data_IF_652103524871
#
_entry.id   IF_652103524871
#
_cell.length_a   1.000
_cell.length_b   1.000
_cell.length_c   1.000
_cell.angle_alpha   90.00
_cell.angle_beta   90.00
_cell.angle_gamma   90.00
#
_symmetry.space_group_name_H-M   'P 1'
#
loop_
_entity.id
_entity.type
_entity.pdbx_description
1 polymer ?
#
# COMPACT_ATOMS: atom_id res chain seq x y z
N UNK A 1 15.07 66.80 2.26
CA UNK A 1 15.98 67.71 1.14
C UNK A 1 16.66 68.50 2.04
N UNK A 2 18.02 67.82 1.58
CA UNK A 2 19.82 68.41 1.48
C UNK A 2 20.57 67.93 0.08
N UNK A 3 20.89 68.20 -0.66
CA UNK A 3 21.53 67.94 -1.36
C UNK A 3 22.97 67.99 -1.36
N UNK A 4 23.70 67.29 -1.21
CA UNK A 4 24.80 66.86 -1.60
C UNK A 4 25.91 66.90 -3.10
N UNK A 5 26.55 67.87 -3.17
CA UNK A 5 27.49 67.94 -4.30
C UNK A 5 28.34 66.99 -4.82
N UNK A 6 28.52 65.97 -5.91
CA UNK A 6 29.28 65.16 -6.72
C UNK A 6 30.26 66.22 -6.50
N UNK A 7 31.86 65.30 -6.24
CA UNK A 7 33.31 65.22 -5.76
C UNK A 7 33.69 64.79 -7.02
N UNK A 8 33.75 65.59 -7.89
CA UNK A 8 34.77 64.84 -9.57
C UNK A 8 35.69 65.00 -9.44
N UNK A 9 36.54 63.91 -9.78
CA UNK A 9 37.99 63.52 -10.02
C UNK A 9 38.62 62.95 -9.08
N UNK A 10 39.18 61.50 -9.26
CA UNK A 10 40.48 61.30 -9.97
C UNK A 10 40.83 59.96 -9.65
N UNK A 11 41.50 59.84 -10.75
CA UNK A 11 41.92 58.23 -10.49
C UNK A 11 41.89 57.58 -11.98
N UNK A 12 41.54 58.50 -13.42
CA UNK A 12 42.53 57.60 -14.61
C UNK A 12 43.81 57.62 -14.53
N UNK A 13 44.42 57.09 -14.07
CA UNK A 13 45.58 56.87 -14.51
C UNK A 13 46.28 55.46 -13.55
N UNK A 14 45.63 54.33 -14.50
CA UNK A 14 46.27 52.71 -14.32
C UNK A 14 45.95 51.74 -14.85
N UNK A 15 46.00 52.20 -16.36
CA UNK A 15 45.96 51.60 -17.72
C UNK A 15 47.39 51.61 -17.80
N UNK A 16 48.17 50.68 -17.42
CA UNK A 16 49.30 50.09 -18.21
C UNK A 16 49.18 48.23 -18.30
N UNK A 17 49.52 47.81 -18.72
CA UNK A 17 49.30 46.37 -19.52
C UNK A 17 49.72 45.26 -18.43
N UNK A 18 50.09 45.81 -17.57
CA UNK A 18 50.22 44.07 -16.39
C UNK A 18 48.91 44.28 -15.30
N UNK A 19 48.26 45.31 -15.22
CA UNK A 19 46.82 44.61 -14.61
C UNK A 19 45.71 44.05 -15.36
N UNK A 20 45.76 44.17 -15.90
CA UNK A 20 44.87 43.37 -17.30
C UNK A 20 45.15 41.91 -17.38
N UNK A 21 46.26 41.03 -16.91
CA UNK A 21 46.81 39.68 -16.88
C UNK A 21 46.89 39.43 -15.92
N UNK A 22 47.33 39.74 -14.61
CA UNK A 22 47.06 39.66 -12.98
C UNK A 22 45.57 40.05 -12.60
N UNK A 23 44.63 41.03 -12.81
CA UNK A 23 43.35 40.83 -12.63
C UNK A 23 42.79 39.52 -13.11
N UNK A 24 42.73 39.07 -14.30
CA UNK A 24 42.24 37.82 -14.61
C UNK A 24 42.05 36.43 -13.87
N UNK A 25 43.84 36.26 -13.60
CA UNK A 25 43.88 35.42 -13.02
C UNK A 25 43.47 35.42 -11.45
N UNK A 26 43.84 36.66 -11.02
CA UNK A 26 43.21 36.95 -9.17
C UNK A 26 41.88 36.70 -8.89
N UNK A 27 40.97 37.33 -10.03
CA UNK A 27 39.48 37.24 -10.07
C UNK A 27 38.97 35.85 -10.07
N UNK A 28 39.36 34.76 -10.74
CA UNK A 28 39.18 33.51 -11.31
C UNK A 28 39.33 32.86 -10.05
N UNK A 29 40.65 32.78 -8.92
CA UNK A 29 40.86 32.17 -7.95
C UNK A 29 39.78 32.84 -6.89
N UNK A 30 39.70 34.24 -7.31
CA UNK A 30 38.79 34.47 -5.90
C UNK A 30 37.41 34.11 -6.33
N UNK A 31 36.53 34.13 -7.43
CA UNK A 31 35.67 33.62 -7.68
C UNK A 31 34.97 32.23 -7.43
N UNK A 32 36.26 31.50 -7.76
CA UNK A 32 36.39 30.18 -7.11
C UNK A 32 35.97 29.92 -5.60
N UNK A 33 37.08 30.81 -4.31
CA UNK A 33 36.95 30.62 -3.19
C UNK A 33 35.29 31.22 -2.82
N UNK A 34 34.93 32.07 -3.38
CA UNK A 34 33.37 32.64 -2.74
C UNK A 34 32.36 31.67 -3.28
N UNK A 35 32.49 31.16 -4.22
CA UNK A 35 31.88 29.82 -4.73
C UNK A 35 31.30 29.02 -3.98
N UNK A 36 32.93 28.33 -3.65
CA UNK A 36 33.24 26.95 -2.73
C UNK A 36 32.54 27.67 -1.48
N UNK A 37 33.03 28.72 -0.83
CA UNK A 37 32.22 29.25 0.25
C UNK A 37 30.59 29.41 0.17
N UNK A 38 30.33 29.53 -0.83
CA UNK A 38 28.66 30.00 -0.75
C UNK A 38 28.26 28.21 -0.93
N UNK A 39 28.92 27.32 -1.81
CA UNK A 39 28.34 25.99 -1.52
C UNK A 39 28.88 24.91 -0.21
N UNK A 40 29.78 25.91 0.57
CA UNK A 40 30.01 25.38 2.36
C UNK A 40 28.86 25.84 2.76
N UNK A 41 28.81 27.33 2.68
CA UNK A 41 27.50 28.06 3.66
C UNK A 41 26.03 26.65 3.45
N UNK A 42 25.64 26.86 2.12
CA UNK A 42 24.02 25.71 1.78
C UNK A 42 24.61 24.37 2.31
N UNK A 43 25.84 23.94 1.89
CA UNK A 43 25.95 22.31 2.82
C UNK A 43 25.74 22.73 4.23
N UNK A 44 26.68 23.64 5.03
CA UNK A 44 26.18 23.80 6.45
C UNK A 44 25.27 24.21 6.91
N UNK A 45 24.68 25.31 6.15
CA UNK A 45 23.06 25.43 6.15
C UNK A 45 22.15 24.37 6.48
N UNK A 46 22.56 23.25 5.04
CA UNK A 46 21.17 22.16 5.11
C UNK A 46 22.05 20.45 5.80
N UNK A 47 22.60 21.12 7.00
CA UNK A 47 22.54 19.98 7.81
C UNK A 47 21.39 20.72 9.02
N UNK A 48 20.48 19.86 8.58
CA UNK A 48 19.20 19.91 8.84
C UNK A 48 19.22 19.47 10.65
N UNK A 49 18.92 20.55 11.27
CA UNK A 49 18.79 20.60 12.82
C UNK A 49 18.46 19.31 13.29
N UNK A 50 19.44 18.49 13.95
CA UNK A 50 18.83 17.24 14.16
C UNK A 50 17.48 17.89 15.31
N UNK A 51 16.61 17.35 14.72
CA UNK A 51 14.69 17.70 15.83
C UNK A 51 15.27 16.46 16.57
N UNK A 52 15.17 16.97 17.68
CA UNK A 52 15.26 16.05 18.80
C UNK A 52 13.92 15.09 18.69
N UNK A 53 14.78 13.47 18.96
CA UNK A 53 13.83 12.52 18.23
C UNK A 53 12.06 12.62 19.01
N UNK A 54 11.52 12.33 18.52
CA UNK A 54 9.51 12.52 18.94
C UNK A 54 9.81 11.04 19.90
N UNK A 55 9.20 11.35 20.86
CA UNK A 55 9.22 10.02 22.14
C UNK A 55 7.88 10.36 22.86
N UNK A 56 7.69 8.83 23.42
CA UNK A 56 6.19 8.73 24.21
C UNK A 56 6.42 8.48 25.52
N UNK A 57 6.42 8.91 26.94
CA UNK A 57 6.21 8.67 27.86
C UNK A 57 5.19 8.11 28.01
N UNK A 58 4.83 6.93 28.58
CA UNK A 58 3.42 6.33 29.21
C UNK A 58 3.72 5.52 30.73
N UNK A 59 3.11 4.99 31.39
CA UNK A 59 2.81 4.05 32.49
C UNK A 59 2.60 2.37 31.72
N UNK A 60 1.73 2.40 30.09
CA UNK A 60 2.15 0.90 29.54
C UNK A 60 3.59 0.88 28.87
N UNK A 61 4.31 1.61 28.94
CA UNK A 61 5.57 1.52 28.35
C UNK A 61 5.92 -0.21 28.72
N UNK A 62 6.30 -0.75 29.87
CA UNK A 62 6.92 -1.96 29.60
C UNK A 62 5.94 -3.17 29.12
N UNK A 63 4.57 -2.74 29.57
CA UNK A 63 3.53 -3.61 29.02
C UNK A 63 3.50 -3.70 27.61
N UNK A 64 3.92 -3.20 26.91
CA UNK A 64 3.72 -2.76 25.70
C UNK A 64 4.57 -3.32 24.83
N UNK A 65 5.89 -2.81 25.37
CA UNK A 65 7.25 -3.54 25.16
C UNK A 65 6.98 -5.01 25.33
N UNK A 66 6.56 -5.96 26.21
CA UNK A 66 6.65 -7.12 26.36
C UNK A 66 5.16 -7.64 25.13
N UNK A 67 4.08 -7.44 24.64
CA UNK A 67 3.11 -7.19 24.53
C UNK A 67 3.97 -7.68 22.84
N UNK A 68 4.98 -5.99 22.33
CA UNK A 68 5.26 -6.89 21.00
C UNK A 68 6.38 -7.76 21.04
N UNK A 69 7.47 -8.00 21.89
CA UNK A 69 8.46 -9.00 22.39
C UNK A 69 7.64 -10.46 22.05
N UNK A 70 6.71 -10.52 22.67
CA UNK A 70 5.84 -11.69 22.24
C UNK A 70 5.47 -12.29 20.76
N UNK A 71 5.70 -10.93 20.63
CA UNK A 71 4.68 -11.22 18.67
C UNK A 71 5.78 -11.82 18.07
N UNK A 72 7.08 -11.73 18.30
CA UNK A 72 8.35 -12.50 17.88
C UNK A 72 8.11 -13.78 16.54
N UNK A 73 8.03 -13.49 15.74
CA UNK A 73 7.78 -14.82 15.34
C UNK A 73 8.81 -15.92 15.38
N UNK A 74 8.28 -17.15 14.69
CA UNK A 74 9.55 -18.07 15.51
C UNK A 74 9.47 -18.62 13.94
N UNK A 75 10.53 -17.73 13.14
CA UNK A 75 10.57 -18.28 12.30
C UNK A 75 12.20 -19.07 11.96
N UNK A 76 11.80 -20.44 11.80
CA UNK A 76 12.78 -21.15 11.80
C UNK A 76 14.69 -20.26 11.15
N UNK A 77 15.28 -20.12 11.44
CA UNK A 77 16.74 -19.71 11.19
C UNK A 77 17.36 -20.13 9.98
N UNK A 78 16.49 -19.60 8.79
CA UNK A 78 16.70 -19.95 7.25
C UNK A 78 17.89 -20.09 6.87
N UNK A 79 18.46 -21.20 6.70
CA UNK A 79 19.37 -21.32 5.76
C UNK A 79 20.70 -20.11 5.46
N UNK A 80 21.46 -19.71 6.69
CA UNK A 80 22.58 -18.96 5.90
C UNK A 80 22.30 -17.68 5.33
N UNK A 81 21.24 -16.80 4.79
CA UNK A 81 21.15 -16.12 4.22
C UNK A 81 20.43 -14.53 4.73
N UNK A 82 19.31 -15.44 5.33
CA UNK A 82 18.59 -13.99 6.16
C UNK A 82 18.58 -13.25 7.77
N UNK A 83 19.05 -12.14 7.49
CA UNK A 83 19.67 -11.00 8.34
C UNK A 83 19.61 -11.87 9.93
N UNK A 84 20.34 -11.92 10.36
CA UNK A 84 20.34 -11.92 11.75
C UNK A 84 19.88 -10.89 12.62
N UNK A 85 18.60 -11.22 13.27
CA UNK A 85 18.34 -10.27 14.04
C UNK A 85 17.51 -9.01 13.88
N UNK A 86 16.16 -9.29 13.08
CA UNK A 86 14.95 -8.87 12.97
C UNK A 86 14.55 -8.86 14.41
N UNK A 87 15.28 -8.43 15.33
CA UNK A 87 14.01 -7.99 16.79
C UNK A 87 12.93 -7.43 16.23
N UNK A 88 11.81 -8.11 16.93
CA UNK A 88 10.33 -7.71 17.06
C UNK A 88 10.32 -6.39 18.73
N UNK A 89 11.43 -5.40 18.20
CA UNK A 89 11.29 -4.59 19.48
C UNK A 89 11.31 -3.39 18.90
N UNK A 90 10.89 -2.56 19.90
CA UNK A 90 10.19 -0.84 19.81
C UNK A 90 12.01 -0.76 19.98
N UNK A 91 11.56 0.19 19.43
CA UNK A 91 12.93 1.13 19.70
C UNK A 91 12.23 2.14 20.82
N UNK A 92 13.50 2.19 21.69
CA UNK A 92 13.54 2.93 23.37
C UNK A 92 14.34 3.80 23.54
N UNK A 93 14.06 5.06 24.00
CA UNK A 93 15.03 6.43 24.10
C UNK A 93 15.17 6.24 26.00
N UNK A 94 15.97 6.50 26.67
CA UNK A 94 15.85 7.25 27.91
C UNK A 94 16.63 8.53 28.04
N UNK A 95 15.39 9.01 28.80
CA UNK A 95 15.09 10.49 29.22
C UNK A 95 14.74 10.63 30.60
N UNK A 96 15.76 11.06 31.13
CA UNK A 96 15.56 12.01 32.82
C UNK A 96 15.79 10.54 33.90
N UNK A 97 16.53 9.56 33.26
CA UNK A 97 16.29 7.85 33.68
C UNK A 97 14.86 7.02 33.59
N UNK A 98 14.08 7.47 32.79
CA UNK A 98 12.78 7.39 32.11
C UNK A 98 12.98 6.03 30.92
N UNK A 99 12.67 5.56 30.64
CA UNK A 99 12.62 4.34 29.61
C UNK A 99 11.55 4.95 28.84
N UNK A 100 11.94 5.57 28.10
CA UNK A 100 10.53 6.15 26.49
C UNK A 100 10.53 5.04 25.44
N UNK A 101 9.17 5.06 24.64
CA UNK A 101 9.24 4.59 23.29
C UNK A 101 9.64 6.02 22.48
N UNK A 102 10.32 5.29 21.55
CA UNK A 102 10.46 6.08 20.49
C UNK A 102 9.30 6.58 19.72
N UNK A 103 8.42 7.63 18.91
CA UNK A 103 7.37 7.78 18.40
C UNK A 103 7.26 7.18 17.02
N UNK A 104 8.58 7.56 16.39
CA UNK A 104 8.21 6.47 14.97
C UNK A 104 9.65 5.78 14.83
N UNK A 105 8.85 4.09 14.90
CA UNK A 105 9.48 2.59 14.26
C UNK A 105 9.88 2.42 12.89
N UNK A 106 11.16 2.84 13.02
CA UNK A 106 11.54 2.67 11.24
C UNK A 106 11.78 1.21 10.51
N UNK A 107 11.59 0.21 11.64
CA UNK A 107 11.75 -1.04 11.33
C UNK A 107 10.40 -1.79 11.36
N UNK A 108 10.26 -3.14 10.62
CA UNK A 108 9.16 -3.86 10.52
C UNK A 108 8.72 -4.27 12.16
N UNK A 109 7.41 -4.32 12.62
CA UNK A 109 6.90 -4.48 13.50
C UNK A 109 6.00 -5.78 13.28
N UNK A 110 5.96 -6.82 13.80
CA UNK A 110 4.90 -7.83 14.06
C UNK A 110 4.15 -7.90 14.65
N UNK A 111 3.40 -8.25 14.62
CA UNK A 111 1.62 -9.03 15.63
C UNK A 111 1.36 -10.24 15.24
N UNK A 112 1.68 -11.45 16.13
CA UNK A 112 1.31 -12.68 15.91
C UNK A 112 0.37 -12.91 16.51
N UNK A 113 -1.27 -12.97 16.38
CA UNK A 113 -2.17 -13.21 16.70
C UNK A 113 -2.36 -14.45 17.58
N UNK A 114 -1.56 -15.62 16.78
CA UNK A 114 -1.78 -16.80 17.93
C UNK A 114 -0.63 -17.09 19.01
N UNK A 115 0.29 -15.73 19.06
CA UNK A 115 0.85 -15.49 20.93
C UNK A 115 0.09 -15.37 21.73
N UNK A 116 -1.36 -15.08 21.04
CA UNK A 116 -2.07 -14.44 22.55
C UNK A 116 -3.51 -15.61 22.89
N UNK A 117 -4.26 -15.32 23.81
CA UNK A 117 -5.24 -15.47 23.59
C UNK A 117 -6.06 -14.03 24.51
N UNK A 118 -7.26 -14.39 24.87
CA UNK A 118 -8.27 -12.80 25.08
C UNK A 118 -7.66 -12.21 26.11
N UNK A 119 -7.21 -13.23 27.27
CA UNK A 119 -6.86 -13.25 28.98
C UNK A 119 -5.37 -12.11 28.45
N UNK A 120 -4.36 -12.68 27.70
CA UNK A 120 -2.70 -12.02 27.30
C UNK A 120 -2.59 -10.55 26.69
N UNK A 121 -3.74 -10.61 25.40
CA UNK A 121 -3.99 -8.99 25.46
C UNK A 121 -3.80 -8.05 25.84
N UNK A 122 -3.61 -6.93 26.04
CA UNK A 122 -3.41 -6.19 27.47
C UNK A 122 -4.64 -5.31 26.94
N UNK A 123 -5.10 -4.64 27.84
CA UNK A 123 -6.50 -3.76 27.57
C UNK A 123 -6.19 -2.34 26.87
N UNK A 124 -4.85 -1.95 27.44
CA UNK A 124 -4.12 -0.63 26.82
C UNK A 124 -2.72 -0.67 26.30
N UNK A 125 -2.11 -0.52 25.04
CA UNK A 125 -1.28 -0.61 24.74
C UNK A 125 -0.63 1.13 24.46
N UNK A 126 0.17 1.55 24.68
CA UNK A 126 1.13 2.90 24.49
C UNK A 126 0.18 3.26 23.06
N UNK A 127 -0.58 4.52 23.08
CA UNK A 127 -0.77 5.51 22.19
C UNK A 127 -0.11 5.99 21.44
N UNK A 128 -0.25 6.55 19.99
CA UNK A 128 0.30 7.40 19.32
C UNK A 128 1.60 6.89 18.57
N UNK A 129 2.04 5.45 18.80
CA UNK A 129 3.03 5.08 17.93
C UNK A 129 3.05 4.94 16.41
N UNK A 130 3.82 5.46 15.67
CA UNK A 130 3.98 6.11 14.30
C UNK A 130 4.62 4.53 13.92
N UNK A 131 4.41 3.12 12.76
CA UNK A 131 5.10 2.59 12.72
C UNK A 131 5.24 2.56 10.85
N UNK A 132 6.71 2.43 10.52
CA UNK A 132 6.92 2.08 9.18
C UNK A 132 5.85 1.31 8.29
N UNK A 133 5.97 -0.08 9.12
CA UNK A 133 5.47 -1.13 8.68
C UNK A 133 5.02 -2.17 9.53
N UNK A 134 3.53 -1.97 10.00
CA UNK A 134 3.07 -2.65 11.11
C UNK A 134 2.25 -4.23 10.07
N UNK A 135 3.01 -5.43 10.54
CA UNK A 135 2.30 -6.51 9.54
C UNK A 135 1.77 -7.79 10.55
N UNK A 136 0.40 -7.48 10.57
CA UNK A 136 -0.30 -8.61 11.50
C UNK A 136 -0.71 -10.36 10.42
N UNK A 137 0.34 -11.14 11.14
CA UNK A 137 0.38 -12.33 10.47
C UNK A 137 0.34 -13.62 11.67
N UNK A 138 -0.06 -15.10 11.59
CA UNK A 138 -0.11 -15.94 12.04
C UNK A 138 1.24 -16.31 12.34
N UNK A 139 2.08 -15.87 12.02
CA UNK A 139 3.72 -16.65 12.70
C UNK A 139 4.84 -17.15 11.31
N UNK A 140 3.73 -18.79 10.53
CA UNK A 140 4.17 -19.25 9.94
C UNK A 140 3.91 -18.55 8.13
N UNK A 141 5.32 -18.12 7.55
CA UNK A 141 4.94 -17.10 6.50
C UNK A 141 4.73 -18.34 5.04
N UNK A 142 4.32 -19.14 5.55
CA UNK A 142 3.97 -20.54 4.30
C UNK A 142 2.61 -21.20 4.92
N UNK A 143 1.97 -20.54 5.78
CA UNK A 143 0.85 -21.52 5.82
C UNK A 143 -0.18 -20.52 6.21
N UNK A 144 -1.49 -20.55 6.05
CA UNK A 144 -3.10 -19.93 5.90
C UNK A 144 -3.16 -20.59 7.57
N UNK A 145 -3.59 -19.65 8.31
CA UNK A 145 -3.60 -20.64 9.44
C UNK A 145 -5.00 -19.70 10.70
N UNK A 146 -5.67 -20.40 11.23
CA UNK A 146 -6.64 -20.01 11.65
C UNK A 146 -6.23 -18.91 12.75
N UNK A 147 -6.48 -17.63 12.64
CA UNK A 147 -6.68 -16.58 13.81
C UNK A 147 -8.05 -16.77 14.29
N UNK A 148 -7.98 -16.65 15.75
CA UNK A 148 -9.38 -16.35 16.31
C UNK A 148 -10.01 -14.80 16.38
N UNK A 149 -11.02 -14.77 15.99
CA UNK A 149 -11.39 -13.09 15.54
C UNK A 149 -11.49 -12.45 16.90
N UNK A 150 -12.04 -12.78 17.77
CA UNK A 150 -11.92 -12.41 19.09
C UNK A 150 -10.81 -11.98 19.49
N UNK A 151 -9.73 -12.65 19.53
CA UNK A 151 -8.49 -12.37 19.89
C UNK A 151 -7.69 -11.04 18.98
N UNK A 152 -8.19 -11.00 17.70
CA UNK A 152 -8.05 -9.81 16.50
C UNK A 152 -8.63 -8.81 16.75
N UNK A 153 -9.56 -9.02 16.93
CA UNK A 153 -10.57 -8.09 17.81
C UNK A 153 -10.02 -7.66 18.49
N UNK A 154 -9.72 -8.08 19.71
CA UNK A 154 -9.40 -7.52 21.13
C UNK A 154 -7.62 -6.73 20.83
N UNK A 155 -7.08 -7.33 19.98
CA UNK A 155 -5.45 -7.02 19.46
C UNK A 155 -5.35 -5.33 19.19
N UNK A 156 -6.81 -5.31 18.26
CA UNK A 156 -7.16 -4.01 17.35
C UNK A 156 -7.57 -2.86 18.26
N UNK A 157 -8.74 -3.38 18.90
CA UNK A 157 -8.76 -2.49 20.49
C UNK A 157 -7.93 -1.96 21.21
N UNK A 158 -6.98 -2.59 21.54
CA UNK A 158 -5.74 -2.51 22.59
C UNK A 158 -4.75 -1.20 21.96
N UNK A 159 -4.30 -1.74 20.42
CA UNK A 159 -3.93 -0.82 19.68
C UNK A 159 -4.52 0.93 19.63
N UNK A 160 -5.84 0.97 19.77
CA UNK A 160 -6.68 2.07 19.62
C UNK A 160 -6.26 1.93 18.17
N UNK A 161 -5.63 3.71 17.83
CA UNK A 161 -6.13 4.68 16.71
C UNK A 161 -4.53 3.88 15.87
N UNK A 162 -4.34 2.71 14.64
CA UNK A 162 -3.13 2.58 14.51
C UNK A 162 -2.54 3.34 13.25
N UNK A 163 -1.56 3.83 13.51
CA UNK A 163 -0.46 4.93 12.81
C UNK A 163 0.46 4.04 12.10
N UNK A 164 0.56 4.46 10.96
CA UNK A 164 1.30 3.45 9.79
C UNK A 164 1.47 3.76 8.78
N UNK A 165 2.85 3.94 7.80
CA UNK A 165 2.80 4.03 6.76
C UNK A 165 2.53 3.09 5.63
N UNK A 166 2.61 1.60 6.22
CA UNK A 166 1.92 0.86 5.74
C UNK A 166 1.61 -0.59 6.94
N UNK A 167 0.01 -0.84 6.75
CA UNK A 167 -0.06 -1.90 7.33
C UNK A 167 -0.57 -3.03 6.35
N UNK A 168 0.03 -4.19 6.45
CA UNK A 168 0.12 -5.62 6.26
C UNK A 168 -0.78 -6.50 6.89
N UNK A 169 -1.22 -7.05 6.61
CA UNK A 169 -2.67 -8.56 7.02
C UNK A 169 -2.05 -9.59 6.32
N UNK A 170 -1.35 -10.77 6.34
CA UNK A 170 -0.80 -11.36 6.22
C UNK A 170 -1.59 -13.30 6.81
N UNK A 171 -2.10 -13.81 5.75
CA UNK A 171 -2.45 -15.78 5.77
C UNK A 171 -3.28 -15.75 7.09
N UNK A 172 -4.44 -14.68 6.99
CA UNK A 172 -4.97 -14.96 8.51
C UNK A 172 -6.43 -15.36 7.70
N UNK A 173 -6.91 -16.34 8.53
CA UNK A 173 -8.10 -17.59 8.23
C UNK A 173 -9.42 -17.29 9.34
N UNK A 174 -10.03 -16.72 8.95
CA UNK A 174 -11.17 -16.13 10.37
C UNK A 174 -12.46 -17.35 10.60
N UNK A 175 -12.75 -18.08 9.18
CA UNK A 175 -13.99 -18.71 9.56
C UNK A 175 -13.68 -20.36 9.26
N UNK A 176 -12.02 -20.83 9.86
CA UNK A 176 -11.60 -21.60 9.95
C UNK A 176 -11.35 -22.74 8.70
N UNK A 177 -11.87 -21.98 7.58
CA UNK A 177 -11.23 -22.62 6.11
C UNK A 177 -10.34 -23.10 5.65
N UNK A 178 -9.27 -22.26 6.18
CA UNK A 178 -8.22 -22.72 5.47
C UNK A 178 -7.47 -24.33 5.96
N UNK A 179 -6.68 -24.40 5.07
CA UNK A 179 -5.43 -25.28 4.92
C UNK A 179 -6.23 -27.13 3.90
N UNK A 180 -7.40 -27.17 3.63
CA UNK A 180 -8.00 -28.19 2.69
C UNK A 180 -7.91 -27.27 0.97
N UNK A 181 -7.10 -28.38 0.39
CA UNK A 181 -7.24 -27.06 -0.94
C UNK A 181 -8.40 -26.74 -1.51
N UNK A 182 -9.90 -26.77 -1.21
CA UNK A 182 -11.11 -26.60 -1.08
C UNK A 182 -10.99 -25.18 -1.83
N UNK A 183 -10.83 -24.56 -3.14
CA UNK A 183 -11.37 -23.64 -3.99
C UNK A 183 -12.95 -22.43 -2.66
N UNK A 184 -12.85 -21.46 -2.45
CA UNK A 184 -13.07 -20.71 -1.93
C UNK A 184 -14.18 -19.86 -2.93
N UNK A 185 -15.22 -20.96 -3.11
CA UNK A 185 -16.15 -19.86 -4.71
C UNK A 185 -17.23 -19.38 -3.26
N UNK A 186 -17.36 -17.94 -3.25
CA UNK A 186 -18.12 -17.12 -3.25
C UNK A 186 -19.35 -17.61 -4.35
N UNK A 187 -20.06 -18.32 -3.92
CA UNK A 187 -21.62 -18.70 -4.57
C UNK A 187 -22.69 -17.56 -3.47
N UNK A 188 -22.83 -16.25 -4.65
CA UNK A 188 -23.97 -14.74 -4.30
C UNK A 188 -24.22 -14.90 -3.11
N UNK A 189 -23.53 -15.22 -2.07
CA UNK A 189 -23.96 -14.73 -0.63
C UNK A 189 -23.66 -13.70 -0.38
N UNK A 190 -23.00 -12.70 -0.74
CA UNK A 190 -23.33 -11.41 -0.40
C UNK A 190 -24.03 -10.31 -0.29
N UNK A 191 -24.92 -10.53 -1.75
CA UNK A 191 -26.13 -10.10 -1.72
C UNK A 191 -26.93 -10.32 -0.62
N UNK A 192 -26.98 -11.59 0.13
CA UNK A 192 -27.64 -11.61 1.66
C UNK A 192 -26.54 -11.32 2.51
N UNK A 193 -25.70 -10.64 2.76
CA UNK A 193 -25.16 -10.57 4.00
C UNK A 193 -25.52 -9.52 4.95
N UNK A 194 -26.15 -8.09 3.85
CA UNK A 194 -26.88 -7.46 4.33
C UNK A 194 -28.52 -8.33 5.21
N UNK A 195 -28.37 -9.64 4.83
CA UNK A 195 -29.58 -10.46 5.68
C UNK A 195 -28.76 -11.86 6.29
N UNK A 196 -27.68 -12.37 6.64
CA UNK A 196 -27.33 -13.32 7.29
C UNK A 196 -26.92 -13.51 8.30
N UNK A 197 -28.20 -12.82 9.21
CA UNK A 197 -27.93 -12.85 10.34
C UNK A 197 -30.00 -13.36 10.74
N UNK A 198 -30.42 -13.71 9.55
CA UNK A 198 -31.72 -14.16 10.22
C UNK A 198 -32.10 -16.10 8.83
N UNK A 199 -31.06 -17.03 9.38
CA UNK A 199 -31.81 -17.86 9.03
C UNK A 199 -32.80 -18.59 9.27
N UNK A 200 -34.10 -18.36 9.07
CA UNK A 200 -35.29 -18.93 8.89
C UNK A 200 -35.70 -19.62 10.55
N UNK A 201 -35.59 -18.59 11.57
CA UNK A 201 -36.74 -19.03 12.88
C UNK A 201 -37.87 -18.23 12.28
N UNK A 202 -38.85 -18.88 11.95
CA UNK A 202 -40.36 -17.95 11.86
C UNK A 202 -41.04 -17.53 13.65
N UNK A 203 -39.84 -17.03 14.16
CA UNK A 203 -40.02 -16.10 15.79
C UNK A 203 -40.19 -14.75 15.25
N UNK A 204 -41.52 -14.15 15.72
CA UNK A 204 -41.28 -12.48 15.28
C UNK A 204 -40.30 -12.18 16.90
N UNK A 205 -39.21 -12.20 16.46
CA UNK A 205 -38.09 -11.58 17.33
C UNK A 205 -38.41 -10.33 17.31
N UNK A 206 -38.37 -9.76 18.28
CA UNK A 206 -38.35 -8.42 18.48
C UNK A 206 -36.74 -7.96 17.86
N UNK A 207 -36.51 -6.57 17.62
CA UNK A 207 -35.23 -6.32 16.19
C UNK A 207 -34.68 -6.21 17.76
N UNK A 208 -33.71 -7.19 18.21
CA UNK A 208 -32.63 -7.12 19.46
C UNK A 208 -32.00 -6.08 18.56
N UNK A 209 -31.49 -5.18 19.87
CA UNK A 209 -30.60 -3.72 19.48
C UNK A 209 -28.86 -5.05 19.37
N UNK A 210 -28.60 -4.83 17.74
CA UNK A 210 -27.34 -5.66 17.56
C UNK A 210 -26.04 -4.48 17.66
N UNK A 211 -24.98 -4.72 18.83
CA UNK A 211 -24.64 -3.65 19.38
C UNK A 211 -23.30 -2.80 18.09
N UNK A 212 -23.64 -2.01 18.48
CA UNK A 212 -22.65 -1.17 17.15
C UNK A 212 -21.39 -1.74 17.11
N UNK A 213 -20.86 -2.35 16.20
CA UNK A 213 -19.86 -2.49 15.57
C UNK A 213 -18.55 -1.67 15.79
N UNK A 214 -17.51 -1.38 16.84
CA UNK A 214 -16.66 -0.64 16.68
C UNK A 214 -15.43 -0.60 15.85
N UNK A 215 -15.60 0.47 14.77
CA UNK A 215 -14.47 0.81 13.80
C UNK A 215 -13.60 0.86 14.33
N UNK A 216 -12.14 0.61 13.87
CA UNK A 216 -10.57 0.95 14.33
C UNK A 216 -10.68 2.16 13.12
N UNK A 217 -10.27 3.08 13.72
CA UNK A 217 -9.72 4.57 13.57
C UNK A 217 -7.95 4.04 12.51
N UNK A 218 -8.23 4.20 11.22
CA UNK A 218 -6.88 3.56 10.62
C UNK A 218 -6.55 5.46 9.88
N UNK A 219 -4.92 5.43 10.11
CA UNK A 219 -4.23 6.60 9.72
C UNK A 219 -3.40 5.78 9.17
N UNK A 220 -3.41 5.82 7.67
CA UNK A 220 -2.43 4.79 6.58
C UNK A 220 -2.17 5.32 5.38
N UNK A 221 -0.85 5.01 5.09
CA UNK A 221 -0.46 5.14 3.37
C UNK A 221 -0.65 4.32 2.59
N UNK A 222 -0.25 2.89 3.32
CA UNK A 222 -0.45 1.66 2.36
C UNK A 222 -1.53 0.73 3.06
N UNK A 223 -2.75 0.10 2.50
CA UNK A 223 -3.18 -1.10 3.53
C UNK A 223 -3.00 -2.30 2.56
N UNK A 224 -1.74 -3.51 2.88
CA UNK A 224 -1.67 -4.29 1.81
C UNK A 224 -2.47 -5.97 2.45
N UNK A 225 -3.00 -6.81 1.75
CA UNK A 225 -3.58 -8.01 2.32
C UNK A 225 -3.12 -9.06 1.30
N UNK A 226 -2.69 -9.79 1.97
CA UNK A 226 -1.83 -10.91 1.43
C UNK A 226 -2.13 -12.22 1.82
N UNK A 227 -2.54 -12.83 0.93
CA UNK A 227 -3.16 -14.41 1.02
C UNK A 227 -3.86 -14.59 2.40
N UNK A 228 -4.93 -13.76 2.49
CA UNK A 228 -5.76 -13.61 2.80
C UNK A 228 -7.17 -14.62 2.46
N UNK A 229 -8.47 -15.40 3.29
CA UNK A 229 -9.43 -15.51 2.52
C UNK A 229 -10.48 -14.96 2.40
N UNK A 230 -11.38 -15.09 1.72
CA UNK A 230 -12.10 -13.74 1.50
C UNK A 230 -13.26 -13.73 2.72
N UNK A 231 -13.39 -14.53 3.60
CA UNK A 231 -13.88 -14.04 5.05
C UNK A 231 -13.03 -13.18 5.57
N UNK A 232 -12.15 -13.38 5.57
CA UNK A 232 -10.88 -12.50 6.71
C UNK A 232 -10.95 -11.00 6.00
N UNK A 233 -11.16 -10.96 4.52
CA UNK A 233 -11.37 -9.45 3.97
C UNK A 233 -12.34 -9.09 4.35
N UNK A 234 -13.29 -9.64 4.65
CA UNK A 234 -15.18 -9.16 4.92
C UNK A 234 -15.05 -8.99 5.90
N UNK A 235 -14.27 -9.42 6.99
CA UNK A 235 -14.46 -9.13 8.26
C UNK A 235 -13.43 -7.86 8.53
N UNK A 236 -12.55 -7.73 7.95
CA UNK A 236 -11.51 -6.40 8.42
C UNK A 236 -12.69 -5.34 7.84
N UNK A 237 -12.47 -5.23 6.68
CA UNK A 237 -13.71 -4.21 5.69
C UNK A 237 -14.94 -3.40 7.10
N UNK A 238 -15.58 -5.01 7.63
CA UNK A 238 -16.72 -4.16 9.30
C UNK A 238 -16.22 -3.38 9.98
N UNK A 239 -14.81 -3.80 10.08
CA UNK A 239 -14.13 -3.09 11.54
C UNK A 239 -12.95 -2.32 11.22
N UNK A 240 -12.77 -1.92 10.17
CA UNK A 240 -11.68 -0.88 9.60
C UNK A 240 -12.40 0.22 8.89
N UNK A 241 -11.83 1.40 9.62
CA UNK A 241 -12.49 2.93 9.30
C UNK A 241 -11.67 3.41 8.36
N UNK A 242 -11.57 3.58 7.12
CA UNK A 242 -10.58 4.29 6.33
C UNK A 242 -11.05 5.37 5.39
N UNK A 243 -12.25 6.26 6.09
CA UNK A 243 -13.45 7.32 5.60
C UNK A 243 -12.24 8.42 5.40
N UNK A 244 -11.18 8.47 6.67
CA UNK A 244 -10.09 9.82 6.17
C UNK A 244 -9.07 9.57 5.73
N UNK A 245 -9.16 8.30 4.88
CA UNK A 245 -7.53 8.05 4.41
C UNK A 245 -7.63 8.19 2.75
N UNK A 246 -6.32 8.52 2.70
CA UNK A 246 -5.94 8.58 0.68
C UNK A 246 -5.12 7.39 0.86
N UNK A 247 -5.37 6.30 0.54
CA UNK A 247 -4.44 4.77 0.44
C UNK A 247 -4.04 4.16 -0.67
N UNK A 248 -3.16 3.39 -0.73
CA UNK A 248 -2.63 2.61 -1.40
C UNK A 248 -3.29 1.47 -1.26
N UNK A 249 -3.88 0.33 -1.97
CA UNK A 249 -4.46 -1.09 -1.80
C UNK A 249 -3.92 -1.68 -2.28
N UNK A 250 -3.09 -2.47 -2.07
CA UNK A 250 -2.75 -4.14 -2.62
C UNK A 250 -3.82 -5.45 -1.83
N UNK A 251 -4.20 -5.86 -2.81
CA UNK A 251 -4.71 -7.17 -2.48
C UNK A 251 -3.93 -8.45 -3.24
N UNK A 252 -3.02 -9.38 -2.37
CA UNK A 252 -1.99 -10.36 -3.36
C UNK A 252 -2.63 -11.68 -2.96
N UNK A 253 -2.99 -12.12 -3.89
CA UNK A 253 -3.75 -13.78 -3.39
C UNK A 253 -4.06 -14.88 -4.42
N UNK A 254 -4.42 -16.08 -4.05
CA UNK A 254 -5.64 -17.28 -4.96
C UNK A 254 -6.78 -16.44 -5.00
N UNK A 255 -7.32 -15.47 -4.48
CA UNK A 255 -8.79 -15.05 -4.35
C UNK A 255 -9.64 -15.05 -5.64
N UNK A 256 -10.82 -15.73 -5.48
CA UNK A 256 -11.99 -16.26 -6.41
C UNK A 256 -13.01 -15.29 -6.19
N UNK A 257 -13.01 -14.10 -7.29
CA UNK A 257 -14.32 -13.44 -7.01
C UNK A 257 -15.27 -13.15 -8.26
N UNK A 258 -16.75 -13.04 -7.69
CA UNK A 258 -17.34 -12.88 -8.73
C UNK A 258 -17.48 -11.57 -8.88
N UNK A 259 -17.02 -10.18 -8.71
CA UNK A 259 -17.13 -9.14 -8.96
C UNK A 259 -16.09 -8.50 -8.32
N UNK A 260 -15.71 -6.68 -8.60
CA UNK A 260 -14.73 -6.37 -7.70
C UNK A 260 -15.51 -5.29 -6.22
N UNK A 261 -17.06 -5.90 -6.43
CA UNK A 261 -17.77 -4.83 -4.99
C UNK A 261 -17.48 -5.25 -3.32
N UNK A 262 -16.38 -6.59 -3.47
CA UNK A 262 -15.29 -6.03 -2.08
C UNK A 262 -14.45 -5.14 -2.02
N UNK A 263 -14.08 -4.34 -3.08
CA UNK A 263 -13.72 -3.03 -2.80
C UNK A 263 -14.75 -2.17 -1.79
N UNK A 264 -15.28 -2.24 -1.93
CA UNK A 264 -16.44 -1.25 -1.99
C UNK A 264 -16.89 -0.69 -0.03
N UNK A 265 -16.25 -2.09 0.65
CA UNK A 265 -16.52 -2.57 1.56
C UNK A 265 -15.31 -1.58 2.70
N UNK A 266 -13.97 -1.19 1.91
CA UNK A 266 -13.45 -0.74 2.83
C UNK A 266 -13.63 0.74 3.22
N UNK A 267 -14.43 1.34 2.30
CA UNK A 267 -15.14 3.01 2.57
C UNK A 267 -13.81 4.07 2.63
N UNK A 268 -12.78 3.90 2.25
CA UNK A 268 -11.80 4.57 2.02
C UNK A 268 -12.21 6.18 1.66
N UNK A 269 -11.25 6.85 1.63
CA UNK A 269 -11.54 8.32 1.62
C UNK A 269 -11.15 8.66 -0.16
N UNK A 270 -10.59 8.06 -0.31
CA UNK A 270 -9.77 7.64 -1.88
C UNK A 270 -9.05 6.92 -2.06
N UNK A 271 -8.95 5.89 -2.90
CA UNK A 271 -7.96 4.84 -3.57
C UNK A 271 -6.81 5.53 -4.45
N UNK A 272 -5.50 5.96 -4.17
CA UNK A 272 -4.40 6.27 -5.51
C UNK A 272 -3.87 5.31 -6.27
N UNK A 273 -4.20 4.31 -5.81
CA UNK A 273 -3.25 3.01 -6.32
C UNK A 273 -4.07 1.89 -6.04
N UNK A 274 -4.90 1.03 -7.28
CA UNK A 274 -5.35 -0.05 -7.22
C UNK A 274 -4.27 -1.71 -7.22
N UNK A 275 -3.93 -2.53 -6.72
CA UNK A 275 -3.07 -3.72 -6.83
C UNK A 275 -3.69 -4.62 -6.77
N UNK A 276 -4.07 -5.63 -7.70
CA UNK A 276 -5.12 -7.04 -7.66
C UNK A 276 -3.80 -7.47 -8.01
N UNK A 277 -3.06 -8.70 -7.55
CA UNK A 277 -2.24 -9.61 -7.95
C UNK A 277 -2.45 -10.74 -7.62
N UNK A 278 -2.37 -12.31 -8.30
CA UNK A 278 -2.29 -13.61 -8.41
C UNK A 278 -3.83 -13.83 -8.21
N UNK A 279 -5.29 -12.69 -8.67
CA UNK A 279 -6.44 -13.33 -8.54
C UNK A 279 -6.49 -14.31 -9.50
N UNK A 280 -7.28 -15.96 -9.13
CA UNK A 280 -7.38 -17.35 -9.44
C UNK A 280 -8.66 -17.12 -10.37
N UNK A 281 -9.93 -16.07 -10.19
CA UNK A 281 -11.00 -16.05 -11.04
C UNK A 281 -11.41 -14.66 -11.00
N UNK A 282 -12.23 -13.49 -11.84
CA UNK A 282 -12.98 -12.17 -11.73
C UNK A 282 -13.74 -12.50 -12.24
N UNK A 283 -14.65 -12.30 -12.47
CA UNK A 283 -16.15 -12.78 -13.15
C UNK A 283 -16.60 -11.35 -14.18
N UNK A 284 -16.44 -10.33 -13.23
CA UNK A 284 -16.33 -9.18 -13.76
C UNK A 284 -15.55 -7.77 -12.62
N UNK A 285 -15.71 -6.61 -13.60
CA UNK A 285 -14.91 -5.65 -13.18
C UNK A 285 -16.07 -4.49 -12.49
N UNK A 286 -17.22 -5.46 -11.69
CA UNK A 286 -18.22 -4.15 -11.21
C UNK A 286 -17.83 -3.56 -9.74
N UNK A 287 -17.87 -2.77 -9.17
CA UNK A 287 -17.80 -1.96 -8.13
C UNK A 287 -18.08 -0.62 -8.36
N UNK A 288 -18.05 0.47 -7.16
CA UNK A 288 -18.51 1.40 -7.14
C UNK A 288 -17.22 2.08 -7.18
N UNK A 289 -16.08 2.00 -6.92
CA UNK A 289 -14.88 2.42 -7.12
C UNK A 289 -14.74 3.17 -8.67
N UNK A 290 -15.08 2.31 -9.54
CA UNK A 290 -14.84 1.86 -10.96
C UNK A 290 -15.73 2.79 -11.52
N UNK A 291 -17.29 2.40 -10.76
CA UNK A 291 -18.30 3.26 -11.83
C UNK A 291 -18.72 4.26 -11.16
N UNK A 292 -18.32 5.19 -9.90
CA UNK A 292 -18.79 5.79 -9.66
C UNK A 292 -17.73 7.04 -8.99
N UNK A 293 -16.94 6.60 -8.43
CA UNK A 293 -15.85 7.44 -8.02
C UNK A 293 -14.66 7.98 -8.95
N UNK A 294 -14.26 8.68 -7.88
CA UNK A 294 -12.64 9.49 -9.21
C UNK A 294 -11.76 7.70 -9.47
N UNK A 295 -11.62 7.76 -10.32
CA UNK A 295 -10.58 6.43 -10.80
C UNK A 295 -9.03 6.37 -10.72
N UNK A 296 -8.59 5.35 -9.52
CA UNK A 296 -7.00 5.36 -8.96
C UNK A 296 -6.41 6.22 -10.07
N UNK A 297 -5.50 6.70 -10.14
CA UNK A 297 -4.13 7.06 -10.54
C UNK A 297 -3.23 5.94 -11.47
N UNK A 298 -3.44 4.46 -10.54
CA UNK A 298 -2.91 3.63 -10.70
C UNK A 298 -3.46 2.37 -10.71
N UNK A 299 -3.85 1.49 -11.75
CA UNK A 299 -4.29 -0.08 -11.61
C UNK A 299 -4.17 -0.86 -12.07
N UNK A 300 -3.87 -1.54 -11.21
CA UNK A 300 -2.64 -3.01 -11.51
C UNK A 300 -3.82 -4.25 -11.31
N UNK A 301 -4.39 -5.32 -12.68
CA UNK A 301 -4.90 -6.23 -12.00
C UNK A 301 -4.04 -7.13 -12.78
N UNK A 302 -2.94 -8.24 -12.08
CA UNK A 302 -2.14 -9.27 -11.95
C UNK A 302 -2.82 -11.35 -12.32
N UNK A 303 -2.95 -11.98 -12.81
CA UNK A 303 -3.26 -13.47 -12.58
C UNK A 303 -2.27 -14.32 -13.44
N UNK A 304 -2.51 -14.83 -13.00
CA UNK A 304 -1.39 -16.31 -13.22
C UNK A 304 -2.09 -17.39 -14.15
N UNK A 305 -3.05 -17.04 -14.15
CA UNK A 305 -4.27 -17.70 -15.30
C UNK A 305 -5.00 -16.87 -16.06
N UNK A 306 -5.47 -17.09 -17.00
CA UNK A 306 -6.09 -16.23 -17.91
C UNK A 306 -7.49 -16.10 -17.25
N UNK A 307 -8.00 -14.63 -17.26
CA UNK A 307 -9.16 -14.65 -16.74
C UNK A 307 -10.20 -13.60 -17.90
N UNK A 308 -11.30 -13.72 -17.77
CA UNK A 308 -12.37 -13.12 -18.52
C UNK A 308 -13.57 -12.38 -18.11
N UNK A 309 -12.95 -11.24 -17.19
CA UNK A 309 -14.02 -10.16 -16.15
C UNK A 309 -14.25 -9.95 -17.42
N UNK A 310 -16.37 -9.77 -17.30
CA UNK A 310 -17.21 -8.71 -17.73
C UNK A 310 -16.19 -7.68 -17.81
N UNK A 311 -16.40 -6.31 -19.00
CA UNK A 311 -16.59 -5.17 -18.30
C UNK A 311 -17.52 -4.31 -18.62
N UNK A 312 -18.62 -3.83 -17.92
CA UNK A 312 -19.37 -2.96 -18.00
C UNK A 312 -19.23 -2.13 -19.09
N UNK A 313 -20.02 -2.00 -19.79
CA UNK A 313 -19.64 -0.63 -21.07
C UNK A 313 -19.33 0.90 -20.67
N UNK A 314 -19.97 1.06 -19.44
CA UNK A 314 -20.16 2.47 -18.92
C UNK A 314 -18.42 2.44 -17.86
N UNK A 315 -17.92 1.33 -17.34
CA UNK A 315 -16.35 0.83 -16.72
C UNK A 315 -15.52 0.98 -17.73
N UNK A 316 -15.73 0.58 -19.33
CA UNK A 316 -15.03 0.50 -20.43
C UNK A 316 -14.74 1.49 -20.69
N UNK A 317 -15.65 2.62 -20.68
CA UNK A 317 -15.73 4.25 -21.48
C UNK A 317 -14.76 4.85 -20.33
N UNK A 318 -14.75 4.48 -18.67
CA UNK A 318 -14.45 5.55 -17.79
C UNK A 318 -12.71 5.38 -17.82
N UNK A 319 -12.80 3.83 -17.90
CA UNK A 319 -11.33 3.07 -18.11
C UNK A 319 -10.23 3.85 -19.62
N UNK A 320 -10.75 3.99 -20.29
CA UNK A 320 -10.39 4.90 -21.72
C UNK A 320 -10.63 5.77 -21.55
N UNK A 321 -11.11 6.53 -21.46
CA UNK A 321 -11.22 7.79 -20.98
C UNK A 321 -10.56 8.99 -20.45
N UNK A 322 -9.49 7.87 -19.00
CA UNK A 322 -8.62 8.60 -18.35
C UNK A 322 -7.45 8.63 -18.66
N UNK A 323 -6.31 9.47 -18.37
CA UNK A 323 -5.35 9.40 -18.45
C UNK A 323 -4.89 9.35 -17.01
N UNK A 324 -3.97 7.60 -17.68
CA UNK A 324 -3.39 6.82 -16.50
C UNK A 324 -1.87 7.09 -16.02
N UNK A 325 -1.36 6.92 -14.96
CA UNK A 325 -0.27 6.94 -14.56
C UNK A 325 0.53 5.89 -14.89
N UNK A 326 -0.12 4.42 -14.11
CA UNK A 326 0.46 3.26 -14.75
C UNK A 326 -0.93 2.29 -14.86
N UNK A 327 -1.14 1.91 -15.75
CA UNK A 327 -2.39 0.83 -16.08
C UNK A 327 -1.56 -0.70 -16.45
N UNK A 328 -1.82 -1.59 -15.24
CA UNK A 328 -1.18 -3.29 -15.82
C UNK A 328 -2.63 -4.04 -15.68
N UNK A 329 -3.00 -4.24 -16.68
CA UNK A 329 -3.78 -5.29 -17.10
C UNK A 329 -3.79 -7.04 -17.63
N UNK A 330 -4.42 -7.94 -17.76
CA UNK A 330 -4.04 -8.92 -18.72
C UNK A 330 -4.96 -8.28 -19.87
N UNK A 331 -3.85 -9.91 -20.69
CA UNK A 331 -3.90 -9.23 -22.52
C UNK A 331 -5.30 -9.38 -22.92
N UNK A 332 -6.56 -10.65 -22.04
CA UNK A 332 -7.71 -10.74 -22.61
C UNK A 332 -8.38 -9.38 -22.19
N UNK A 333 -7.89 -8.81 -20.87
CA UNK A 333 -8.90 -7.30 -20.53
C UNK A 333 -8.43 -6.15 -21.68
N UNK A 334 -7.34 -6.19 -21.86
CA UNK A 334 -6.71 -4.84 -22.77
C UNK A 334 -7.62 -4.98 -24.10
N UNK A 335 -7.42 -6.52 -24.94
CA UNK A 335 -8.43 -6.66 -25.78
C UNK A 335 -9.57 -6.54 -26.10
N UNK A 336 -10.48 -6.78 -24.65
CA UNK A 336 -11.82 -6.24 -24.76
C UNK A 336 -11.63 -4.24 -24.47
N UNK A 337 -10.80 -4.03 -23.56
CA UNK A 337 -11.12 -2.49 -24.05
C UNK A 337 -10.69 -1.94 -25.14
N UNK A 338 -9.90 -2.59 -26.20
CA UNK A 338 -8.89 -2.08 -27.05
C UNK A 338 -9.92 -2.45 -28.60
N UNK A 339 -10.74 -3.53 -28.11
CA UNK A 339 -12.12 -3.50 -29.18
C UNK A 339 -12.71 -3.05 -29.95
N UNK A 340 -12.28 -3.18 -31.55
CA UNK A 340 -13.41 -1.92 -32.72
C UNK A 340 -14.44 -1.50 -31.72
N UNK A 341 -14.72 -0.35 -31.63
CA UNK A 341 -15.99 0.04 -31.41
C UNK A 341 -17.03 0.68 -32.75
N UNK A 342 -18.29 1.46 -32.58
CA UNK A 342 -18.58 2.18 -33.25
C UNK A 342 -17.77 3.54 -33.74
N UNK A 343 -16.67 3.92 -32.77
CA UNK A 343 -16.36 4.92 -32.57
C UNK A 343 -14.45 4.75 -32.22
N UNK A 344 -13.59 5.37 -32.82
CA UNK A 344 -12.09 5.24 -32.16
C UNK A 344 -12.12 5.92 -30.43
N UNK A 345 -11.38 4.80 -30.23
CA UNK A 345 -11.39 4.94 -28.89
C UNK A 345 -9.35 5.53 -28.64
N UNK A 346 -9.13 6.59 -27.86
CA UNK A 346 -8.31 7.14 -27.51
C UNK A 346 -7.66 7.00 -25.91
N UNK A 347 -6.60 5.89 -25.86
CA UNK A 347 -6.29 5.75 -24.36
C UNK A 347 -5.01 6.21 -24.07
N UNK A 348 -4.58 7.09 -23.12
CA UNK A 348 -3.57 7.46 -22.71
C UNK A 348 -3.08 7.68 -21.53
N UNK A 349 -1.77 6.77 -21.70
CA UNK A 349 -1.17 6.43 -20.22
C UNK A 349 0.44 6.68 -19.98
N UNK A 350 0.87 7.00 -18.63
CA UNK A 350 2.37 7.39 -18.69
C UNK A 350 2.87 5.91 -19.03
N UNK A 351 2.56 4.73 -17.94
CA UNK A 351 2.95 3.52 -18.06
C UNK A 351 1.94 2.25 -18.49
N UNK A 352 2.02 1.82 -19.58
CA UNK A 352 0.75 0.86 -20.02
C UNK A 352 2.00 -0.74 -19.84
N UNK A 353 1.47 -1.53 -19.01
CA UNK A 353 1.10 -2.62 -18.45
C UNK A 353 0.68 -3.77 -19.17
N UNK A 354 1.24 -4.48 -20.14
CA UNK A 354 0.23 -6.08 -20.48
C UNK A 354 0.56 -7.21 -19.95
N UNK A 355 -0.15 -7.95 -18.88
CA UNK A 355 1.07 -9.26 -18.55
C UNK A 355 -0.15 -10.68 -19.47
N UNK A 356 1.21 -11.17 -19.89
CA UNK A 356 0.39 -12.04 -20.85
C UNK A 356 0.36 -13.74 -19.52
N UNK A 357 -0.58 -14.23 -18.77
CA UNK A 357 -0.79 -15.55 -17.97
C UNK A 357 -0.09 -16.55 -18.78
N UNK A 358 0.52 -17.46 -18.19
CA UNK A 358 0.99 -18.70 -18.32
C UNK A 358 -0.17 -19.41 -18.35
N UNK A 359 -0.91 -20.46 -19.86
CA UNK A 359 -1.47 -21.31 -19.37
C UNK A 359 -0.50 -22.66 -18.70
N UNK A 360 -1.00 -23.11 -17.37
CA UNK A 360 -0.33 -23.91 -16.82
C UNK A 360 0.23 -25.29 -17.61
N UNK A 361 0.93 -26.14 -17.80
CA UNK A 361 1.46 -27.07 -17.78
C UNK A 361 2.60 -27.07 -18.87
N UNK A 362 3.42 -28.17 -19.01
CA UNK A 362 4.83 -27.81 -19.84
C UNK A 362 4.54 -28.47 -21.49
N UNK A 363 3.07 -29.10 -21.38
CA UNK A 363 2.76 -30.03 -22.55
C UNK A 363 1.70 -29.35 -23.71
N UNK A 364 1.12 -28.09 -23.34
CA UNK A 364 0.00 -27.75 -24.23
C UNK A 364 0.53 -25.72 -24.07
N UNK A 365 1.74 -25.85 -25.65
CA UNK A 365 1.87 -24.49 -25.90
C UNK A 365 0.87 -24.33 -26.38
N UNK A 366 -0.18 -23.49 -26.26
CA UNK A 366 -1.26 -22.48 -26.86
C UNK A 366 -0.35 -21.86 -27.70
N UNK A 367 -0.88 -21.49 -28.96
CA UNK A 367 -0.35 -20.56 -29.87
C UNK A 367 0.04 -19.15 -28.70
N UNK A 368 1.25 -18.53 -29.08
CA UNK A 368 1.11 -17.07 -28.57
C UNK A 368 0.06 -16.42 -28.69
N UNK A 369 -0.47 -15.67 -27.38
CA UNK A 369 -1.73 -14.79 -27.99
C UNK A 369 -1.39 -13.87 -29.09
N UNK A 370 -1.82 -13.68 -30.18
CA UNK A 370 -1.75 -12.38 -31.12
C UNK A 370 -2.08 -10.83 -30.36
N UNK A 371 -1.45 -10.12 -30.34
CA UNK A 371 -2.15 -8.86 -29.92
C UNK A 371 -3.15 -8.47 -30.66
N UNK A 372 -4.42 -8.04 -30.36
CA UNK A 372 -5.92 -7.73 -30.67
C UNK A 372 -5.71 -7.08 -31.35
N UNK A 373 -6.44 -6.91 -32.82
CA UNK A 373 -7.01 -5.94 -33.69
C UNK A 373 -7.18 -4.50 -33.35
N UNK A 374 -6.81 -3.75 -33.33
CA UNK A 374 -7.19 -2.29 -32.28
C UNK A 374 -8.24 -1.77 -33.29
N UNK A 375 -8.23 -1.90 -34.67
CA UNK A 375 -8.42 -1.42 -35.59
C UNK A 375 -8.27 0.30 -35.89
N UNK A 376 -8.86 1.53 -35.80
CA UNK A 376 -8.76 2.64 -35.57
C UNK A 376 -8.69 3.16 -33.92
N UNK A 377 -8.43 2.46 -33.17
CA UNK A 377 -7.97 2.41 -31.72
C UNK A 377 -6.40 3.02 -31.93
N UNK A 378 -6.62 3.75 -31.24
CA UNK A 378 -4.87 4.26 -31.02
C UNK A 378 -4.31 4.52 -29.18
N UNK A 379 -3.58 3.99 -29.03
CA UNK A 379 -2.92 4.03 -27.81
C UNK A 379 -1.42 4.91 -27.45
N UNK A 380 -1.91 5.75 -26.95
CA UNK A 380 -0.62 6.69 -26.50
C UNK A 380 0.44 6.37 -25.37
N UNK A 381 1.31 6.32 -25.04
CA UNK A 381 1.87 5.57 -24.20
C UNK A 381 3.39 6.30 -23.82
N UNK A 382 4.08 6.30 -22.56
CA UNK A 382 5.41 6.91 -22.88
C UNK A 382 6.49 5.22 -22.81
N UNK A 383 6.04 4.44 -22.02
CA UNK A 383 6.35 3.29 -22.09
C UNK A 383 5.09 2.19 -21.73
N UNK A 384 5.47 0.84 -22.55
CA UNK A 384 4.56 -0.31 -23.04
C UNK A 384 5.65 -1.31 -22.72
N UNK A 385 5.24 -2.02 -21.32
CA UNK A 385 5.62 -3.50 -21.33
C UNK A 385 4.99 -4.66 -21.31
N UNK A 386 5.17 -5.57 -22.59
CA UNK A 386 4.90 -6.51 -22.52
C UNK A 386 5.37 -7.97 -21.71
N UNK A 387 4.93 -8.68 -20.64
CA UNK A 387 5.71 -9.55 -19.83
C UNK A 387 4.81 -10.58 -19.63
N UNK A 388 5.49 -11.55 -19.34
CA UNK A 388 5.27 -13.33 -18.89
C UNK A 388 4.91 -13.34 -17.85
N UNK A 389 3.71 -14.02 -17.40
CA UNK A 389 3.71 -14.24 -15.78
C UNK A 389 4.06 -15.84 -15.82
N UNK A 390 5.04 -15.63 -14.99
CA UNK A 390 5.61 -17.48 -14.72
C UNK A 390 5.02 -17.64 -13.37
N UNK A 391 4.59 -19.04 -13.11
CA UNK A 391 3.77 -19.34 -11.73
C UNK A 391 5.23 -19.73 -10.90
N UNK A 392 5.68 -18.76 -10.00
CA UNK A 392 6.93 -19.19 -9.39
C UNK A 392 6.28 -20.28 -8.36
N UNK A 393 6.51 -20.93 -8.26
CA UNK A 393 6.44 -22.36 -7.11
C UNK A 393 6.82 -21.63 -5.89
N UNK A 394 6.42 -20.89 -5.45
CA UNK A 394 6.06 -20.26 -4.12
C UNK A 394 5.65 -21.00 -2.74
#
# INVERSE_FOLDING_TARGET
>A
MMKSTPVRSFGKVFETSLGKRLGRVIGKALRCRVLCLIVFCMAVGCADEVSVPEYIASPYTEQTMEFFEKSRPDLPKRNGFGSADRQNMLVTVEIDGQRCLLKKQREIIYINPKNYTLETVPEHLVQGIEFNILTIAPGDEHKIARTNPDVLEKILNALGTICADTLLFYHLDLDGSGSGNKIQRMTRSVRRIGRWSSGNFGRKETPELVPAITRYILSIKTLWIQHNTLPAIVWLQKRLNLSHCRINLTILGKLQLDNLEVLDGFDAGSIEALTLKYVKRLDSLECKLLREGPLPEELAISTTKPIFPKIPEQIAYKIIAKEWRCLEVPMVMWRNLMSPGRSPKLFIAAELMICIPQYGGAHTMLPAPSLPVMGDNIARVNSLIVYFSTIGMG
#
